data_IF_981918892977
#
_entry.id   IF_981918892977
#
_cell.length_a   1.000
_cell.length_b   1.000
_cell.length_c   1.000
_cell.angle_alpha   90.00
_cell.angle_beta   90.00
_cell.angle_gamma   90.00
#
_symmetry.space_group_name_H-M   'P 1'
#
loop_
_entity.id
_entity.type
_entity.pdbx_description
1 polymer ?
#
# COMPACT_ATOMS: atom_id res chain seq x y z
N UNK A 1 24.13 -12.78 14.01
CA UNK A 1 23.38 -11.48 13.87
C UNK A 1 21.73 -12.39 14.04
N UNK A 2 21.24 -12.31 15.05
CA UNK A 2 19.93 -12.52 14.57
C UNK A 2 18.69 -11.61 14.65
N UNK A 3 17.95 -11.84 13.30
CA UNK A 3 17.37 -10.51 12.82
C UNK A 3 16.24 -10.43 13.82
N UNK A 4 16.81 -9.91 15.01
CA UNK A 4 15.54 -9.49 16.20
C UNK A 4 14.41 -8.14 15.38
N UNK A 5 14.06 -8.16 13.93
CA UNK A 5 13.31 -7.39 13.55
C UNK A 5 11.94 -7.80 14.35
N UNK A 6 11.15 -7.15 15.16
CA UNK A 6 9.98 -7.24 15.54
C UNK A 6 9.05 -7.75 13.98
N UNK A 7 8.67 -8.91 14.01
CA UNK A 7 7.99 -9.33 12.55
C UNK A 7 6.36 -8.77 13.12
N UNK A 8 6.18 -8.24 11.72
CA UNK A 8 4.95 -7.86 12.00
C UNK A 8 4.10 -8.62 12.10
N UNK A 9 2.64 -8.70 12.92
CA UNK A 9 1.78 -9.90 12.73
C UNK A 9 1.13 -10.01 11.83
N UNK A 10 1.14 -9.08 10.87
CA UNK A 10 0.27 -9.42 9.23
C UNK A 10 1.27 -10.41 8.51
N UNK A 11 2.93 -9.84 8.63
CA UNK A 11 3.86 -10.70 7.68
C UNK A 11 3.70 -12.15 8.33
N UNK A 12 3.90 -12.36 9.75
CA UNK A 12 3.48 -13.97 10.31
C UNK A 12 2.48 -14.37 9.83
N UNK A 13 1.16 -14.12 9.80
CA UNK A 13 0.31 -14.02 9.10
C UNK A 13 -0.16 -14.74 8.07
N UNK A 14 0.18 -13.70 6.97
CA UNK A 14 0.45 -13.63 5.75
C UNK A 14 1.53 -15.04 5.33
N UNK A 15 2.43 -15.57 6.17
CA UNK A 15 3.33 -16.58 6.13
C UNK A 15 2.93 -18.01 6.32
N UNK A 16 1.60 -18.31 6.60
CA UNK A 16 0.87 -19.35 6.83
C UNK A 16 0.18 -19.64 5.61
N UNK A 17 0.13 -18.90 4.91
CA UNK A 17 -1.09 -19.04 3.60
C UNK A 17 -0.10 -19.98 2.47
N UNK A 18 -0.16 -20.89 1.50
CA UNK A 18 -0.04 -21.65 0.84
C UNK A 18 0.42 -20.38 -0.08
N UNK A 19 1.43 -20.26 -0.60
CA UNK A 19 2.11 -19.40 -2.19
C UNK A 19 1.54 -20.14 -3.49
N UNK A 20 0.48 -19.07 -4.47
CA UNK A 20 0.43 -19.30 -5.58
C UNK A 20 1.37 -19.80 -7.05
N UNK A 21 1.78 -20.56 -7.73
CA UNK A 21 2.70 -20.53 -8.53
C UNK A 21 2.42 -19.97 -9.89
N UNK A 22 1.26 -19.48 -9.82
CA UNK A 22 0.37 -18.96 -11.14
C UNK A 22 0.26 -17.22 -10.65
N UNK A 23 0.04 -16.37 -12.12
CA UNK A 23 -0.33 -15.24 -11.81
C UNK A 23 -2.27 -15.53 -12.13
N UNK A 24 -3.25 -14.19 -11.46
CA UNK A 24 -4.48 -14.69 -11.56
C UNK A 24 -4.95 -14.22 -13.08
N UNK A 25 -5.23 -14.94 -13.72
CA UNK A 25 -6.16 -14.37 -15.62
C UNK A 25 -6.82 -13.41 -15.08
N UNK A 26 -7.83 -13.51 -14.34
CA UNK A 26 -8.35 -12.12 -14.46
C UNK A 26 -8.60 -11.53 -12.81
N UNK A 27 -9.35 -9.71 -12.66
CA UNK A 27 -9.53 -9.12 -11.24
C UNK A 27 -10.84 -10.66 -10.45
N UNK A 28 -11.35 -11.26 -10.99
CA UNK A 28 -12.32 -12.48 -10.60
C UNK A 28 -11.37 -13.12 -9.78
N UNK A 29 -10.74 -14.35 -10.31
CA UNK A 29 -10.13 -14.93 -10.19
C UNK A 29 -9.09 -14.35 -8.71
N UNK A 30 -8.46 -13.08 -8.67
CA UNK A 30 -7.58 -12.87 -7.70
C UNK A 30 -8.54 -12.47 -6.78
N UNK A 31 -9.94 -11.93 -6.73
CA UNK A 31 -11.12 -11.81 -5.86
C UNK A 31 -10.99 -13.29 -5.25
N UNK A 32 -11.64 -14.19 -5.77
CA UNK A 32 -11.62 -15.17 -5.22
C UNK A 32 -10.38 -16.14 -4.29
N UNK A 33 -9.42 -15.75 -4.92
CA UNK A 33 -8.02 -16.22 -3.68
C UNK A 33 -7.74 -15.14 -2.78
N UNK A 34 -8.63 -14.15 -2.60
CA UNK A 34 -8.15 -13.36 -1.72
C UNK A 34 -9.45 -13.95 -0.42
N UNK A 35 -10.54 -13.94 -1.04
CA UNK A 35 -11.76 -14.98 -0.35
C UNK A 35 -11.24 -16.04 0.29
N UNK A 36 -10.97 -17.28 -0.56
CA UNK A 36 -10.82 -17.88 -0.08
C UNK A 36 -9.36 -18.19 1.36
N UNK A 37 -8.67 -17.01 0.81
CA UNK A 37 -7.43 -16.67 1.71
C UNK A 37 -8.00 -15.95 3.19
N UNK A 38 -8.75 -15.60 3.38
CA UNK A 38 -9.83 -14.52 4.29
C UNK A 38 -10.32 -15.79 5.46
N UNK A 39 -10.42 -16.61 4.65
CA UNK A 39 -11.66 -18.09 5.51
C UNK A 39 -10.89 -18.64 6.40
N UNK A 40 -9.06 -18.89 5.63
CA UNK A 40 -7.86 -19.20 6.48
C UNK A 40 -7.08 -18.33 7.72
N UNK A 41 -7.62 -17.40 7.46
CA UNK A 41 -6.54 -16.54 8.24
C UNK A 41 -7.71 -15.95 9.76
N UNK A 42 -8.61 -16.36 9.33
CA UNK A 42 -9.66 -16.14 10.98
C UNK A 42 -9.92 -14.63 10.78
N UNK A 43 -10.44 -14.15 12.46
CA UNK A 43 -11.02 -12.58 12.05
C UNK A 43 -10.22 -11.70 12.22
N UNK A 44 -8.59 -11.63 12.29
CA UNK A 44 -7.55 -10.69 11.88
C UNK A 44 -8.02 -10.60 10.12
N UNK A 45 -8.12 -11.61 9.33
CA UNK A 45 -8.43 -11.13 7.81
C UNK A 45 -9.89 -10.85 7.38
N UNK A 46 -10.68 -11.68 8.08
CA UNK A 46 -12.29 -11.00 7.92
C UNK A 46 -12.75 -9.31 6.99
N UNK A 47 -13.70 -9.95 7.02
CA UNK A 47 -14.38 -8.68 6.20
C UNK A 47 -13.86 -7.73 4.93
N UNK A 48 -13.31 -8.37 4.35
CA UNK A 48 -12.15 -7.43 2.66
C UNK A 48 -11.03 -6.74 3.85
N UNK A 49 -11.01 -6.93 4.85
CA UNK A 49 -9.46 -6.78 5.17
C UNK A 49 -8.06 -7.28 4.75
N UNK A 50 -8.32 -8.27 4.16
CA UNK A 50 -7.39 -8.51 3.32
C UNK A 50 -6.95 -8.18 2.19
N UNK A 51 -8.12 -7.96 1.97
CA UNK A 51 -8.52 -7.42 0.42
C UNK A 51 -7.94 -6.00 0.50
N UNK A 52 -8.23 -5.19 1.11
CA UNK A 52 -7.67 -3.69 1.63
C UNK A 52 -6.30 -3.64 1.94
N UNK A 53 -5.95 -5.15 2.19
CA UNK A 53 -3.79 -4.73 2.96
C UNK A 53 -3.52 -5.35 1.77
N UNK A 54 -3.77 -6.13 0.55
CA UNK A 54 -3.33 -6.74 -0.33
C UNK A 54 -3.63 -5.38 -1.23
N UNK A 55 -4.34 -4.58 -1.89
CA UNK A 55 -4.92 -3.35 -2.30
C UNK A 55 -3.63 -2.25 -1.70
N UNK A 56 -3.79 -1.98 -0.73
CA UNK A 56 -2.64 -1.00 0.03
C UNK A 56 -1.46 -1.43 -0.01
N UNK A 57 -1.13 -2.57 -0.25
CA UNK A 57 0.38 -3.03 0.05
C UNK A 57 1.59 -3.02 -1.63
N UNK A 58 0.16 -2.83 -2.83
CA UNK A 58 -0.02 -2.67 -3.89
C UNK A 58 0.42 -1.33 -4.06
N UNK A 59 -0.06 -0.79 -3.53
CA UNK A 59 -0.58 0.53 -4.31
C UNK A 59 0.79 1.57 -3.40
N UNK A 60 1.27 0.83 -2.36
CA UNK A 60 2.03 1.57 -1.57
C UNK A 60 3.30 1.44 -2.25
N UNK A 61 3.52 0.03 -2.77
CA UNK A 61 5.05 -0.51 -3.64
C UNK A 61 4.89 0.24 -4.81
N UNK A 62 3.94 0.34 -5.44
CA UNK A 62 3.59 1.52 -6.66
C UNK A 62 4.33 2.60 -6.23
N UNK A 63 3.74 3.87 -5.42
CA UNK A 63 4.12 4.96 -5.13
C UNK A 63 5.49 4.84 -4.89
N UNK A 64 5.98 3.90 -4.19
CA UNK A 64 7.42 3.52 -3.63
C UNK A 64 8.57 3.52 -4.63
N UNK A 65 8.05 3.61 -6.09
CA UNK A 65 8.68 3.15 -7.17
C UNK A 65 9.27 4.93 -7.70
N UNK A 66 8.28 5.97 -7.10
CA UNK A 66 9.19 7.13 -7.65
C UNK A 66 10.14 7.39 -6.45
N UNK A 67 11.32 7.63 -7.68
CA UNK A 67 12.79 7.80 -6.59
C UNK A 67 13.27 9.49 -6.82
N UNK A 68 14.08 9.55 -6.63
CA UNK A 68 14.78 11.32 -6.97
C UNK A 68 16.09 10.74 -7.86
N UNK A 69 16.81 11.74 -7.93
CA UNK A 69 17.74 11.17 -8.66
C UNK A 69 18.98 10.78 -7.74
N UNK A 70 19.24 10.80 -6.86
CA UNK A 70 19.91 9.65 -5.77
C UNK A 70 19.34 8.20 -5.65
N UNK A 71 18.41 8.15 -6.53
CA UNK A 71 17.57 6.55 -5.69
C UNK A 71 16.96 6.83 -5.06
N UNK A 72 16.61 7.89 -4.08
CA UNK A 72 15.93 7.84 -2.47
C UNK A 72 14.09 8.12 -3.06
N UNK A 73 13.43 6.91 -2.12
CA UNK A 73 11.95 6.99 -2.02
C UNK A 73 11.84 8.54 -2.36
N UNK A 74 10.69 9.11 -3.05
CA UNK A 74 9.97 10.43 -2.90
C UNK A 74 8.54 10.32 -1.74
N UNK A 75 7.89 8.90 -1.67
CA UNK A 75 6.99 9.14 -0.83
C UNK A 75 7.65 8.15 0.30
N UNK A 76 7.04 8.15 1.83
CA UNK A 76 7.12 7.90 3.04
C UNK A 76 6.13 7.74 3.45
N UNK A 77 6.06 5.79 4.08
CA UNK A 77 4.68 5.67 4.51
C UNK A 77 4.86 6.24 5.60
N UNK A 78 3.50 6.83 6.35
CA UNK A 78 2.94 7.29 7.81
C UNK A 78 1.95 6.74 8.47
N UNK A 79 1.61 7.01 9.60
CA UNK A 79 0.47 6.68 10.56
C UNK A 79 -0.06 4.94 10.52
N UNK A 80 -1.17 4.61 10.43
CA UNK A 80 -2.13 3.54 10.97
C UNK A 80 -1.30 1.95 9.65
N UNK A 81 -1.15 2.56 8.58
CA UNK A 81 -0.90 1.61 7.51
C UNK A 81 0.49 0.94 8.01
N UNK A 82 1.66 2.15 8.41
CA UNK A 82 3.01 1.81 8.94
C UNK A 82 2.94 0.86 10.08
N UNK A 83 2.20 1.67 10.90
CA UNK A 83 2.23 0.64 12.15
C UNK A 83 1.85 -0.87 12.03
N UNK A 84 0.84 -1.12 11.35
CA UNK A 84 0.40 -2.28 10.82
C UNK A 84 1.58 -3.15 10.28
N UNK A 85 1.94 -2.84 8.98
CA UNK A 85 3.41 -3.15 8.73
C UNK A 85 4.53 -3.55 9.36
N UNK A 86 4.97 -2.73 10.57
CA UNK A 86 5.56 -3.11 11.81
C UNK A 86 5.31 -3.52 12.90
N UNK A 87 3.96 -3.38 13.75
CA UNK A 87 3.86 -3.99 14.87
C UNK A 87 3.66 -5.01 15.21
N UNK A 88 4.11 -6.35 16.23
CA UNK A 88 3.46 -7.46 16.28
C UNK A 88 2.30 -7.66 17.29
N UNK A 89 1.46 -6.97 17.01
CA UNK A 89 0.09 -6.72 17.11
C UNK A 89 -0.63 -6.45 16.45
N UNK A 90 -2.35 -6.51 16.70
CA UNK A 90 -3.22 -5.98 16.31
C UNK A 90 -3.49 -4.53 15.82
N UNK A 91 -3.36 -3.99 14.57
CA UNK A 91 -3.60 -2.49 14.57
C UNK A 91 -4.91 -2.16 14.15
N UNK A 92 -5.42 -0.92 14.54
CA UNK A 92 -6.33 -1.01 13.90
C UNK A 92 -6.63 -0.69 12.58
N UNK A 93 -7.97 -0.73 12.53
CA UNK A 93 -8.34 -0.86 10.41
C UNK A 93 -8.27 0.73 9.99
N UNK A 94 -7.40 0.55 9.40
CA UNK A 94 -7.18 2.40 8.61
C UNK A 94 -7.80 2.11 7.25
N UNK A 95 -8.40 2.93 6.67
CA UNK A 95 -9.26 3.08 5.30
C UNK A 95 -7.99 3.95 4.36
N UNK A 96 -7.26 5.24 5.19
CA UNK A 96 -6.14 5.79 4.40
C UNK A 96 -4.89 5.20 4.50
N UNK A 97 -4.23 5.58 3.25
CA UNK A 97 -2.37 5.39 3.28
C UNK A 97 -2.28 6.44 3.64
N UNK A 98 -1.51 6.74 4.26
CA UNK A 98 -1.00 7.97 4.88
C UNK A 98 0.49 8.44 4.60
N UNK A 99 0.89 9.14 4.01
CA UNK A 99 2.49 9.43 3.69
C UNK A 99 2.81 10.78 3.44
N UNK A 100 4.52 11.02 3.52
CA UNK A 100 5.25 12.27 3.29
C UNK A 100 6.11 12.15 1.85
N UNK A 101 5.77 13.16 1.55
CA UNK A 101 6.57 13.44 0.11
C UNK A 101 7.72 14.11 -0.06
N UNK A 102 8.92 13.98 0.06
CA UNK A 102 10.19 14.43 -0.34
C UNK A 102 9.82 15.55 -1.24
N UNK A 103 10.77 17.02 -1.07
CA UNK A 103 10.54 17.67 -2.49
C UNK A 103 9.41 18.54 -2.70
N UNK A 104 8.75 18.99 -3.74
CA UNK A 104 7.76 19.24 -3.79
C UNK A 104 6.71 18.36 -4.61
N UNK A 105 5.36 19.11 -4.28
CA UNK A 105 4.37 17.98 -4.57
C UNK A 105 4.63 17.76 -6.50
N UNK A 106 4.84 18.95 -7.25
CA UNK A 106 4.35 18.91 -8.47
C UNK A 106 5.43 17.75 -9.03
N UNK A 107 6.72 17.83 -8.45
CA UNK A 107 7.78 16.82 -9.36
C UNK A 107 7.43 15.25 -8.16
N UNK A 108 7.33 15.13 -7.39
CA UNK A 108 6.54 14.26 -7.07
C UNK A 108 5.54 13.68 -8.15
N UNK A 109 4.56 14.44 -8.08
CA UNK A 109 3.08 14.23 -9.10
C UNK A 109 3.72 13.80 -10.83
N UNK A 110 4.42 14.49 -11.27
CA UNK A 110 5.37 13.88 -12.27
C UNK A 110 6.37 12.65 -12.50
N UNK A 111 7.22 12.24 -11.57
CA UNK A 111 7.75 10.97 -11.32
C UNK A 111 7.03 10.28 -11.13
N UNK A 112 5.51 10.16 -10.16
CA UNK A 112 4.47 9.22 -10.11
C UNK A 112 3.77 9.22 -11.08
N UNK A 113 3.46 9.81 -11.98
CA UNK A 113 3.02 9.43 -13.49
C UNK A 113 3.34 8.32 -14.38
N UNK A 114 4.85 8.73 -14.54
CA UNK A 114 5.59 7.67 -15.36
C UNK A 114 5.80 6.15 -14.55
N UNK A 115 5.92 6.37 -13.14
CA UNK A 115 6.29 5.01 -12.38
C UNK A 115 4.59 4.24 -12.35
N UNK A 116 3.41 4.98 -12.26
CA UNK A 116 2.25 4.77 -12.49
C UNK A 116 2.20 3.76 -13.99
N UNK A 117 2.46 4.61 -15.18
CA UNK A 117 2.29 3.83 -16.72
C UNK A 117 2.99 2.53 -16.44
N UNK A 118 3.85 1.96 -15.27
CA UNK A 118 4.50 0.67 -15.60
C UNK A 118 3.79 0.10 -15.09
N UNK A 119 3.25 -1.51 -15.09
CA UNK A 119 2.55 -2.24 -14.44
C UNK A 119 2.96 -3.01 -13.36
N UNK A 120 2.80 -3.08 -12.32
CA UNK A 120 3.12 -3.88 -10.61
C UNK A 120 2.55 -5.34 -11.16
N UNK A 121 3.64 -5.82 -12.07
CA UNK A 121 3.07 -7.29 -11.89
C UNK A 121 2.08 -7.54 -13.10
N UNK A 122 1.10 -8.33 -12.12
CA UNK A 122 -0.17 -8.16 -13.26
C UNK A 122 -1.41 -7.27 -12.83
N UNK A 123 -0.73 -6.00 -12.75
CA UNK A 123 -1.65 -4.99 -12.22
C UNK A 123 -1.48 -3.59 -12.84
N UNK A 124 -1.97 -3.14 -13.20
CA UNK A 124 -2.24 -1.36 -13.93
C UNK A 124 -2.76 -0.57 -12.98
N UNK A 125 -1.91 0.10 -12.51
CA UNK A 125 -2.71 1.52 -11.81
C UNK A 125 -2.29 2.64 -12.61
N UNK A 126 -3.55 3.38 -11.77
CA UNK A 126 -3.94 5.25 -12.26
C UNK A 126 -3.70 5.92 -10.98
N UNK A 127 -3.48 7.17 -11.13
CA UNK A 127 -4.05 8.02 -9.79
C UNK A 127 -5.50 8.55 -10.47
N UNK A 128 -6.40 8.68 -9.47
CA UNK A 128 -7.55 9.60 -9.35
C UNK A 128 -6.99 11.30 -9.77
N UNK A 129 -8.01 11.73 -9.43
CA UNK A 129 -7.75 13.48 -9.46
C UNK A 129 -7.20 13.87 -7.85
N UNK A 130 -6.45 14.81 -7.94
CA UNK A 130 -5.71 15.55 -7.14
C UNK A 130 -6.84 16.24 -6.45
N UNK A 131 -6.91 15.99 -5.25
CA UNK A 131 -8.00 16.98 -4.47
C UNK A 131 -6.98 17.90 -3.36
N UNK A 132 -6.58 19.22 -2.98
CA UNK A 132 -6.29 19.98 -1.61
C UNK A 132 -7.12 19.77 -0.68
N UNK A 133 -6.61 19.25 0.38
CA UNK A 133 -7.52 19.69 1.41
C UNK A 133 -6.75 20.85 2.36
N UNK A 134 -8.19 21.50 2.28
CA UNK A 134 -7.86 22.64 3.31
C UNK A 134 -7.48 22.85 4.71
N UNK A 135 -6.26 22.95 5.14
CA UNK A 135 -6.32 23.02 6.57
C UNK A 135 -5.67 24.56 6.95
N UNK A 136 -6.48 25.46 7.53
CA UNK A 136 -6.60 26.76 7.59
C UNK A 136 -4.64 26.75 8.09
N UNK A 137 -4.14 25.92 9.45
CA UNK A 137 -3.22 26.11 10.14
C UNK A 137 -1.55 25.35 9.56
N UNK A 138 -2.05 24.69 8.31
CA UNK A 138 -0.71 24.41 7.63
C UNK A 138 -0.82 25.27 6.24
N UNK A 139 0.99 25.84 5.91
CA UNK A 139 1.41 26.40 4.84
C UNK A 139 1.30 25.84 3.87
N UNK A 140 1.93 24.71 3.65
CA UNK A 140 1.79 23.12 3.22
C UNK A 140 0.47 22.70 2.99
N UNK A 141 -1.02 22.61 1.94
CA UNK A 141 -1.90 22.40 2.11
C UNK A 141 -2.16 20.65 2.01
N UNK A 142 -2.34 19.47 2.67
CA UNK A 142 -2.09 18.78 2.15
C UNK A 142 -2.71 18.14 0.91
N UNK A 143 -2.86 16.79 0.26
CA UNK A 143 -3.28 16.60 -0.99
C UNK A 143 -3.81 15.00 -0.65
N UNK A 144 -5.01 14.72 -1.54
CA UNK A 144 -5.75 13.73 -1.62
C UNK A 144 -5.60 12.72 -2.88
N UNK A 145 -5.64 11.73 -3.10
CA UNK A 145 -5.81 11.38 -4.27
C UNK A 145 -6.39 9.76 -4.12
N UNK A 146 -6.87 9.28 -5.19
CA UNK A 146 -7.01 7.70 -5.01
C UNK A 146 -5.88 7.21 -5.77
N UNK A 147 -5.36 5.67 -5.76
CA UNK A 147 -4.67 4.81 -6.59
C UNK A 147 -5.35 3.66 -6.86
N UNK A 148 -5.78 3.73 -8.38
CA UNK A 148 -6.69 2.66 -8.60
C UNK A 148 -6.15 1.51 -9.01
N UNK A 149 -6.69 0.57 -8.82
CA UNK A 149 -5.79 -0.83 -9.72
C UNK A 149 -6.94 -1.81 -10.51
#
# INVERSE_FOLDING_TARGET
MTDDRVGSKLAALLGTLKPKTKEPVSAKVLNTWIAQAEGQLGDEAKGGRLGWLIASSVAIGAVQRALDEDGRQLFLLKGGTLLQHRLNATARTTKDVDGLVRGGMDAFFAVLEEVLDEPWGPLTLRRGEVEVIDVPTKLIKPRRFDIIL
#
